data_IF_948632618054
#
_entry.id   IF_948632618054
#
_cell.length_a   1.000
_cell.length_b   1.000
_cell.length_c   1.000
_cell.angle_alpha   90.00
_cell.angle_beta   90.00
_cell.angle_gamma   90.00
#
_symmetry.space_group_name_H-M   'P 1'
#
loop_
_entity.id
_entity.type
_entity.pdbx_description
1 polymer ?
#
# COMPACT_ATOMS: atom_id res chain seq x y z
N UNK A 1 2.03 -8.98 -21.49
CA UNK A 1 1.67 -10.19 -21.33
C UNK A 1 1.59 -10.53 -19.91
N UNK A 2 0.14 -10.17 -19.24
CA UNK A 2 0.03 -10.33 -18.33
C UNK A 2 -1.01 -11.33 -17.83
N UNK A 3 -0.31 -12.33 -18.06
CA UNK A 3 -1.01 -13.47 -18.47
C UNK A 3 -1.77 -13.99 -16.76
N UNK A 4 -2.48 -13.83 -16.23
CA UNK A 4 -3.53 -14.89 -15.22
C UNK A 4 -2.74 -15.55 -14.73
N UNK A 5 -1.62 -15.18 -13.72
CA UNK A 5 -1.08 -15.67 -12.83
C UNK A 5 -1.59 -15.80 -11.52
N UNK A 6 -3.02 -15.74 -11.28
CA UNK A 6 -3.09 -14.89 -10.05
C UNK A 6 -3.60 -16.08 -9.03
N UNK A 7 -3.43 -16.95 -9.26
CA UNK A 7 -4.32 -18.71 -8.71
C UNK A 7 -2.89 -19.46 -8.88
N UNK A 8 -2.38 -20.07 -9.93
CA UNK A 8 -1.31 -20.81 -9.53
C UNK A 8 0.20 -20.54 -9.53
N UNK A 9 0.57 -19.29 -9.24
CA UNK A 9 2.04 -19.28 -9.10
C UNK A 9 2.27 -18.56 -7.70
N UNK A 10 1.02 -18.84 -6.90
CA UNK A 10 1.81 -19.15 -5.22
C UNK A 10 2.28 -20.20 -5.25
N UNK A 11 2.72 -21.30 -5.90
CA UNK A 11 3.69 -22.47 -5.34
C UNK A 11 5.13 -21.81 -6.17
N UNK A 12 6.12 -21.78 -5.57
CA UNK A 12 7.14 -22.12 -4.90
C UNK A 12 8.33 -20.65 -5.88
N UNK A 13 9.08 -20.17 -5.19
CA UNK A 13 10.05 -19.52 -5.35
C UNK A 13 10.01 -18.21 -5.47
N UNK A 14 10.99 -17.56 -4.52
CA UNK A 14 10.70 -16.36 -3.57
C UNK A 14 9.83 -14.94 -3.92
N UNK A 15 8.13 -15.52 -3.57
CA UNK A 15 7.88 -14.74 -3.19
C UNK A 15 7.33 -14.53 -1.22
N UNK A 16 8.03 -13.91 -0.79
CA UNK A 16 7.90 -13.53 0.98
C UNK A 16 7.01 -13.17 1.05
N UNK A 17 6.98 -14.75 2.39
CA UNK A 17 5.37 -15.21 2.33
C UNK A 17 4.63 -13.65 3.22
N UNK A 18 3.05 -13.24 3.00
CA UNK A 18 2.52 -12.45 3.87
C UNK A 18 2.35 -13.09 4.98
N UNK A 19 2.71 -12.01 5.94
CA UNK A 19 2.21 -12.73 7.37
C UNK A 19 0.59 -13.36 7.66
N UNK A 20 0.51 -14.73 8.09
CA UNK A 20 -0.65 -15.46 8.49
C UNK A 20 -1.56 -14.69 8.95
N UNK A 21 -1.30 -14.05 9.45
CA UNK A 21 -3.18 -12.97 10.27
C UNK A 21 -3.35 -12.03 8.28
N UNK A 22 -2.56 -11.41 7.61
CA UNK A 22 -2.87 -10.82 6.39
C UNK A 22 -3.33 -11.61 5.54
N UNK A 23 -2.62 -12.94 5.46
CA UNK A 23 -3.20 -14.17 4.70
C UNK A 23 -4.99 -14.07 4.52
N UNK A 24 -4.82 -14.43 5.85
CA UNK A 24 -6.65 -14.99 6.59
C UNK A 24 -7.35 -13.64 6.39
N UNK A 25 -6.85 -12.77 6.75
CA UNK A 25 -7.88 -11.51 6.75
C UNK A 25 -8.18 -10.98 5.44
N UNK A 26 -7.10 -11.49 4.22
CA UNK A 26 -7.72 -11.27 2.75
C UNK A 26 -8.29 -12.29 2.87
N UNK A 27 -8.61 -13.56 3.08
CA UNK A 27 -9.41 -14.53 2.39
C UNK A 27 -10.94 -14.22 2.69
N UNK A 28 -11.06 -13.45 4.37
CA UNK A 28 -12.05 -13.28 4.71
C UNK A 28 -12.79 -11.97 4.15
N UNK A 29 -11.82 -10.97 3.38
CA UNK A 29 -13.16 -10.09 2.52
C UNK A 29 -13.34 -10.75 1.15
N UNK A 30 -13.11 -12.24 0.86
CA UNK A 30 -13.85 -12.24 -0.71
C UNK A 30 -14.74 -13.58 -0.10
N UNK A 31 -15.14 -14.14 1.20
CA UNK A 31 -16.18 -14.77 1.55
C UNK A 31 -17.51 -14.47 1.03
N UNK A 32 -17.92 -15.80 0.66
CA UNK A 32 -19.17 -15.61 -0.72
C UNK A 32 -19.12 -15.25 -1.60
N UNK A 33 -18.16 -14.86 -2.10
CA UNK A 33 -18.08 -14.64 -3.49
C UNK A 33 -17.46 -16.18 -4.69
N UNK A 34 -17.75 -16.20 -5.87
CA UNK A 34 -17.18 -17.54 -6.33
C UNK A 34 -16.33 -16.61 -7.06
N UNK A 35 -15.03 -17.92 -7.27
CA UNK A 35 -14.03 -17.74 -7.56
C UNK A 35 -14.34 -16.81 -9.20
N UNK A 36 -15.29 -17.23 -10.07
CA UNK A 36 -15.36 -16.83 -11.80
C UNK A 36 -15.55 -15.22 -11.48
N UNK A 37 -16.35 -14.51 -10.42
CA UNK A 37 -16.74 -13.44 -9.91
C UNK A 37 -15.52 -12.44 -9.61
N UNK A 38 -14.89 -13.02 -8.81
CA UNK A 38 -13.51 -12.59 -8.19
C UNK A 38 -12.50 -12.48 -9.25
N UNK A 39 -12.37 -13.32 -10.23
CA UNK A 39 -11.51 -12.88 -11.44
C UNK A 39 -11.97 -12.32 -12.60
N UNK A 40 -13.60 -12.22 -12.79
CA UNK A 40 -13.67 -10.77 -13.82
C UNK A 40 -13.70 -9.69 -13.04
N UNK A 41 -13.87 -9.62 -11.98
CA UNK A 41 -13.17 -7.97 -10.67
C UNK A 41 -12.12 -7.91 -11.46
N UNK A 42 -11.02 -8.94 -11.31
CA UNK A 42 -9.36 -8.34 -11.49
C UNK A 42 -9.49 -8.02 -12.78
N UNK A 43 -9.82 -8.95 -13.80
CA UNK A 43 -9.32 -8.49 -15.03
C UNK A 43 -10.00 -6.88 -15.39
N UNK A 44 -11.28 -6.70 -15.42
CA UNK A 44 -11.79 -5.31 -14.82
C UNK A 44 -11.11 -4.21 -14.99
N UNK A 45 -11.04 -4.21 -13.59
CA UNK A 45 -9.68 -3.22 -12.60
C UNK A 45 -8.32 -3.74 -13.51
N UNK A 46 -7.53 -4.75 -14.10
CA UNK A 46 -6.54 -4.76 -14.44
C UNK A 46 -6.80 -3.76 -15.71
N UNK A 47 -7.47 -3.96 -16.91
CA UNK A 47 -8.01 -3.06 -18.03
C UNK A 47 -8.19 -1.21 -17.34
N UNK A 48 -8.95 -1.20 -16.72
CA UNK A 48 -9.10 0.35 -15.96
C UNK A 48 -8.05 0.65 -15.87
N UNK A 49 -6.83 0.14 -14.55
CA UNK A 49 -5.84 1.09 -14.68
C UNK A 49 -5.12 1.03 -15.58
N UNK A 50 -4.53 0.29 -16.62
CA UNK A 50 -3.91 0.24 -17.85
C UNK A 50 -4.46 1.64 -18.36
N UNK A 51 -5.58 1.60 -18.71
CA UNK A 51 -6.21 2.18 -19.41
C UNK A 51 -6.43 3.93 -18.75
N UNK A 52 -6.47 4.05 -17.23
CA UNK A 52 -6.81 5.28 -16.55
C UNK A 52 -6.48 6.04 -15.90
N UNK A 53 -5.02 5.18 -15.33
CA UNK A 53 -4.05 5.66 -14.33
C UNK A 53 -3.63 6.90 -15.00
N UNK A 54 -2.85 7.91 -13.80
CA UNK A 54 -1.91 9.07 -14.28
C UNK A 54 -2.67 10.06 -14.09
N UNK A 55 -4.55 10.01 -13.97
CA UNK A 55 -5.55 11.31 -14.50
C UNK A 55 -6.38 11.74 -13.02
N UNK A 56 -5.45 11.55 -11.70
CA UNK A 56 -6.25 11.33 -10.60
C UNK A 56 -7.42 10.73 -10.31
N UNK A 57 -8.06 10.14 -11.22
CA UNK A 57 -9.22 9.51 -10.78
C UNK A 57 -9.42 8.84 -9.87
N UNK A 58 -10.78 8.34 -9.20
CA UNK A 58 -11.45 7.33 -8.29
C UNK A 58 -10.95 6.04 -9.25
N UNK A 59 -10.29 5.09 -8.97
CA UNK A 59 -10.47 3.55 -9.43
C UNK A 59 -11.50 2.82 -8.68
N UNK A 60 -11.55 3.30 -7.72
CA UNK A 60 -12.37 2.18 -6.99
C UNK A 60 -13.79 2.71 -6.09
N UNK A 61 -14.56 2.27 -6.65
CA UNK A 61 -16.08 2.99 -5.89
C UNK A 61 -16.57 1.59 -4.65
N UNK A 62 -16.15 0.47 -5.30
CA UNK A 62 -16.79 -0.88 -4.42
C UNK A 62 -15.52 -1.33 -3.64
N UNK A 63 -16.45 -1.78 -2.79
CA UNK A 63 -16.07 -2.58 -1.28
C UNK A 63 -15.45 -4.30 -2.32
N UNK A 64 -15.64 -4.16 -2.41
CA UNK A 64 -15.12 -5.78 -3.29
C UNK A 64 -14.10 -5.52 -4.40
N UNK A 65 -14.24 -4.63 -5.05
CA UNK A 65 -13.09 -4.10 -6.43
C UNK A 65 -12.06 -4.17 -5.46
N UNK A 66 -11.83 -3.05 -4.17
CA UNK A 66 -11.07 -2.52 -3.55
C UNK A 66 -10.29 -3.63 -2.68
N UNK A 67 -10.90 -4.82 -2.33
CA UNK A 67 -10.78 -6.28 -1.52
C UNK A 67 -10.43 -7.16 -2.63
N UNK A 68 -10.76 -7.19 -4.22
CA UNK A 68 -9.82 -7.99 -5.42
C UNK A 68 -8.56 -7.08 -5.27
N UNK A 69 -8.68 -5.99 -5.33
CA UNK A 69 -7.14 -4.89 -5.89
C UNK A 69 -6.26 -5.56 -4.63
N UNK A 70 -7.07 -5.50 -3.26
CA UNK A 70 -5.56 -6.00 -2.37
C UNK A 70 -5.28 -7.19 -2.14
N UNK A 71 -5.84 -7.93 -2.57
CA UNK A 71 -5.71 -9.44 -2.92
C UNK A 71 -4.56 -9.69 -3.93
N UNK A 72 -5.02 -8.76 -4.97
CA UNK A 72 -3.85 -9.06 -6.22
C UNK A 72 -3.01 -8.52 -6.05
N UNK A 73 -2.75 -7.05 -5.67
CA UNK A 73 -1.52 -6.23 -5.42
C UNK A 73 -0.62 -6.15 -4.39
N UNK A 74 -1.43 -6.75 -2.75
CA UNK A 74 -0.35 -6.34 -1.83
C UNK A 74 0.45 -7.49 -1.68
N UNK A 75 0.78 -8.60 -2.30
CA UNK A 75 1.93 -9.85 -2.21
C UNK A 75 2.70 -8.64 -2.74
N UNK A 76 2.89 -8.17 -3.89
CA UNK A 76 4.21 -7.53 -4.44
C UNK A 76 4.52 -6.51 -3.97
N UNK A 77 3.21 -5.70 -3.56
CA UNK A 77 3.93 -4.23 -2.44
C UNK A 77 4.18 -4.61 -1.58
N UNK A 78 4.01 -5.60 -0.77
CA UNK A 78 4.02 -5.88 0.63
C UNK A 78 5.50 -6.90 0.08
N UNK A 79 6.14 -7.47 -0.66
CA UNK A 79 7.62 -8.03 -0.67
C UNK A 79 8.67 -6.50 -1.29
N UNK A 80 8.07 -5.52 -2.64
CA UNK A 80 8.62 -4.42 -2.53
C UNK A 80 9.10 -3.64 -1.84
N UNK A 81 8.46 -3.44 -0.77
CA UNK A 81 8.68 -2.63 0.63
C UNK A 81 9.22 -3.15 1.68
N UNK A 82 9.06 -4.31 1.74
CA UNK A 82 10.04 -5.62 2.77
C UNK A 82 11.46 -4.74 2.62
N UNK A 83 11.56 -5.27 1.10
CA UNK A 83 13.00 -5.41 0.42
C UNK A 83 13.98 -4.02 0.96
N UNK A 84 12.64 -3.33 0.03
CA UNK A 84 13.69 -1.77 0.41
C UNK A 84 13.56 -1.60 1.66
N UNK A 85 13.17 -1.76 2.33
CA UNK A 85 13.39 -1.50 4.27
C UNK A 85 14.27 -1.81 4.71
N UNK A 86 14.45 -3.33 4.50
CA UNK A 86 15.59 -4.06 5.21
C UNK A 86 16.79 -3.50 4.73
N UNK A 87 16.95 -3.40 3.20
CA UNK A 87 18.07 -2.84 2.73
C UNK A 87 17.97 -1.56 3.30
N UNK A 88 17.30 -0.17 3.58
CA UNK A 88 17.64 1.04 4.20
C UNK A 88 17.82 0.59 5.69
N UNK A 89 17.53 -0.10 6.50
CA UNK A 89 17.66 -0.81 7.75
C UNK A 89 18.99 -0.89 7.91
N UNK A 90 19.75 -1.78 7.24
CA UNK A 90 21.11 -1.57 7.12
C UNK A 90 22.43 -0.80 6.77
N UNK A 91 22.11 0.03 6.36
CA UNK A 91 22.49 1.44 6.90
C UNK A 91 21.86 3.03 7.69
N UNK A 92 20.67 2.22 8.17
CA UNK A 92 20.08 2.85 9.50
C UNK A 92 20.51 3.06 10.86
N UNK A 93 21.09 3.65 11.65
CA UNK A 93 21.90 3.04 13.25
C UNK A 93 20.52 3.78 14.47
N UNK A 94 19.68 4.65 13.67
CA UNK A 94 18.57 5.67 14.80
C UNK A 94 17.12 4.52 15.35
N UNK A 95 16.36 5.02 16.08
CA UNK A 95 15.35 4.60 16.24
C UNK A 95 14.22 4.48 15.82
N UNK A 96 13.20 3.74 15.07
CA UNK A 96 11.91 4.07 14.49
C UNK A 96 10.99 3.64 15.15
N UNK A 97 10.34 4.56 15.91
CA UNK A 97 8.75 4.10 15.87
C UNK A 97 7.44 4.31 15.81
N UNK A 98 7.16 5.32 15.01
CA UNK A 98 6.70 5.88 14.65
C UNK A 98 5.74 5.92 12.75
N UNK A 99 5.10 5.56 12.29
CA UNK A 99 5.10 5.28 10.98
C UNK A 99 4.24 6.03 10.11
N UNK A 100 4.43 6.91 9.08
CA UNK A 100 3.22 7.59 8.58
C UNK A 100 3.49 6.68 7.22
N UNK A 101 2.22 6.13 6.80
CA UNK A 101 2.34 5.41 5.25
C UNK A 101 1.49 6.18 4.78
N UNK A 102 1.69 7.00 3.20
CA UNK A 102 1.25 7.77 2.32
C UNK A 102 0.92 8.17 1.12
N UNK A 103 -0.44 7.60 0.87
CA UNK A 103 -1.14 6.46 -0.13
C UNK A 103 -1.30 5.15 0.55
N UNK A 104 -1.53 5.04 1.40
CA UNK A 104 -1.86 3.57 2.55
C UNK A 104 -2.38 1.96 1.18
N UNK A 105 -3.34 2.47 0.38
CA UNK A 105 -4.30 1.86 -0.29
C UNK A 105 -4.96 1.09 0.77
N UNK A 106 -4.52 -0.20 0.40
CA UNK A 106 -4.73 -1.75 1.66
C UNK A 106 -4.19 -1.51 2.57
N UNK A 107 -2.99 -0.72 3.29
CA UNK A 107 -1.62 -1.32 4.08
C UNK A 107 -0.39 -1.75 4.15
N UNK A 108 -0.48 -2.13 2.53
CA UNK A 108 1.13 -3.01 2.17
C UNK A 108 2.29 -2.40 2.82
N UNK A 109 2.73 -1.55 2.58
CA UNK A 109 3.83 -0.36 3.36
C UNK A 109 3.79 -0.62 4.61
N UNK A 110 2.45 -0.28 5.60
CA UNK A 110 1.99 -0.96 6.64
C UNK A 110 2.34 -1.83 7.41
N UNK A 111 1.64 -3.10 6.53
CA UNK A 111 1.89 -4.32 7.36
C UNK A 111 3.50 -4.56 7.28
N UNK A 112 4.24 -4.41 5.88
CA UNK A 112 5.66 -4.53 5.55
C UNK A 112 7.08 -3.91 6.63
N UNK A 113 5.96 -2.38 7.20
CA UNK A 113 6.94 -1.61 8.09
C UNK A 113 6.86 -2.40 9.72
N UNK A 114 5.51 -3.02 10.18
CA UNK A 114 5.19 -3.15 11.30
C UNK A 114 6.04 -4.65 11.41
N UNK A 115 6.51 -5.75 10.50
CA UNK A 115 7.01 -6.88 10.30
C UNK A 115 8.55 -6.78 10.59
N UNK A 116 9.24 -5.45 10.19
CA UNK A 116 10.82 -5.30 10.64
C UNK A 116 10.88 -4.10 12.07
N UNK A 117 9.58 -3.29 11.96
CA UNK A 117 9.98 -2.39 12.49
C UNK A 117 9.34 -2.84 13.93
N UNK A 118 10.06 -1.95 15.70
CA UNK A 118 9.02 -2.31 16.76
C UNK A 118 8.50 -0.81 16.84
N UNK A 119 7.37 -0.62 16.06
CA UNK A 119 6.18 0.65 15.63
C UNK A 119 5.42 0.91 17.26
N UNK A 120 5.24 1.80 17.59
CA UNK A 120 4.38 1.81 18.93
C UNK A 120 3.09 3.49 18.23
N UNK A 121 3.52 3.73 17.13
CA UNK A 121 2.18 4.29 16.64
C UNK A 121 2.58 4.52 15.15
N UNK A 122 1.12 4.21 14.32
CA UNK A 122 0.73 3.93 12.84
C UNK A 122 -0.23 5.36 12.53
N UNK A 123 -0.28 5.86 11.00
CA UNK A 123 -0.77 6.60 10.59
C UNK A 123 -0.86 6.06 9.05
N UNK A 124 -1.51 6.32 8.53
CA UNK A 124 -2.14 5.89 6.72
C UNK A 124 -2.76 6.94 6.02
N UNK A 125 -2.35 7.50 5.35
CA UNK A 125 -2.86 8.70 4.38
C UNK A 125 -3.32 7.94 3.51
N UNK A 126 -5.13 7.76 3.21
CA UNK A 126 -5.72 7.46 2.01
C UNK A 126 -6.78 8.10 1.62
N UNK A 127 -6.87 8.26 0.18
CA UNK A 127 -7.58 8.90 -0.38
C UNK A 127 -9.09 8.58 -0.81
N UNK A 128 -9.24 7.31 -1.02
CA UNK A 128 -9.90 6.50 -1.62
C UNK A 128 -10.69 5.59 -0.27
N UNK A 129 -11.98 5.66 -0.27
CA UNK A 129 -12.53 5.26 1.11
C UNK A 129 -13.05 3.66 0.86
N UNK A 130 -13.07 3.54 0.07
CA UNK A 130 -13.09 1.94 -0.37
C UNK A 130 -11.88 1.51 0.19
N UNK A 131 -10.73 1.54 -0.32
CA UNK A 131 -9.69 1.24 -0.15
C UNK A 131 -9.23 1.02 1.46
N UNK A 132 -9.30 2.64 2.44
CA UNK A 132 -9.29 2.74 3.35
C UNK A 132 -9.84 1.53 4.31
N UNK A 133 -11.41 1.66 3.79
CA UNK A 133 -12.04 0.30 4.22
C UNK A 133 -11.50 -0.98 4.40
N UNK A 134 -11.09 -1.59 3.46
CA UNK A 134 -10.24 -2.99 2.97
C UNK A 134 -9.08 -2.80 4.30
N UNK A 135 -8.21 -1.65 3.88
CA UNK A 135 -7.29 -1.57 5.04
C UNK A 135 -7.13 -1.28 6.41
N UNK A 136 -8.29 -0.74 6.86
CA UNK A 136 -8.95 -1.00 8.33
C UNK A 136 -9.16 -2.40 8.55
N UNK A 137 -9.92 -3.18 7.78
CA UNK A 137 -10.46 -4.55 7.89
C UNK A 137 -9.33 -5.27 7.94
N UNK A 138 -8.65 -4.90 7.07
CA UNK A 138 -7.09 -6.30 7.23
C UNK A 138 -6.59 -5.85 8.44
N UNK A 139 -6.14 -4.22 8.61
CA UNK A 139 -5.22 -4.04 9.62
C UNK A 139 -6.12 -4.80 11.50
N UNK A 140 -7.60 -4.59 11.42
CA UNK A 140 -8.19 -5.35 12.46
C UNK A 140 -7.67 -6.66 13.07
N UNK A 141 -7.22 -7.55 11.94
CA UNK A 141 -6.62 -8.73 12.64
C UNK A 141 -4.92 -9.13 12.63
N UNK A 142 -4.45 -8.01 12.52
CA UNK A 142 -3.15 -8.05 12.99
C UNK A 142 -2.67 -7.59 14.57
N UNK A 143 -1.93 -7.36 14.50
CA UNK A 143 -1.01 -7.04 16.16
C UNK A 143 -1.66 -5.52 16.68
N UNK A 144 -1.65 -5.14 17.52
CA UNK A 144 -2.22 -4.16 18.61
C UNK A 144 -1.88 -2.79 17.76
N UNK A 145 -0.61 -2.71 17.25
CA UNK A 145 -0.04 -1.75 16.57
C UNK A 145 -0.89 -1.13 15.34
N UNK A 146 -1.29 -2.12 14.28
CA UNK A 146 -1.81 -2.54 13.35
C UNK A 146 -3.38 -2.07 13.69
N UNK A 147 -3.89 -2.70 14.52
CA UNK A 147 -5.59 -2.85 14.82
C UNK A 147 -5.78 -1.45 14.94
N UNK A 148 -4.65 -0.52 15.81
CA UNK A 148 -5.10 1.01 16.49
C UNK A 148 -4.50 2.14 15.63
N UNK A 149 -4.12 1.93 14.04
CA UNK A 149 -3.86 2.91 13.39
C UNK A 149 -4.61 3.47 13.09
N UNK A 150 -4.51 4.86 12.92
CA UNK A 150 -5.58 6.20 12.47
C UNK A 150 -5.22 6.41 10.99
N UNK A 151 -6.14 6.18 10.20
CA UNK A 151 -6.48 6.89 8.88
C UNK A 151 -6.97 7.81 8.53
N UNK A 152 -6.74 8.68 7.76
CA UNK A 152 -6.66 9.80 7.59
C UNK A 152 -7.13 9.41 5.72
N UNK A 153 -8.60 10.67 5.59
CA UNK A 153 -9.16 10.81 4.24
C UNK A 153 -8.41 12.16 3.88
N UNK A 154 -7.45 12.11 2.80
CA UNK A 154 -6.57 13.45 1.97
C UNK A 154 -6.00 12.99 0.93
N UNK A 155 -6.49 14.25 -0.13
CA UNK A 155 -5.96 14.05 -1.48
C UNK A 155 -4.55 14.65 -1.08
N UNK A 156 -3.01 14.39 -1.54
CA UNK A 156 -1.78 14.54 -1.31
C UNK A 156 -1.66 15.59 -2.27
N UNK A 157 -2.59 15.78 -3.56
CA UNK A 157 -2.13 16.74 -4.32
C UNK A 157 -2.47 18.22 -4.19
N UNK A 158 -3.63 18.30 -3.38
CA UNK A 158 -3.92 19.63 -2.46
C UNK A 158 -4.15 19.65 -1.25
N UNK A 159 -3.82 18.55 -0.60
CA UNK A 159 -3.50 19.25 1.07
C UNK A 159 -2.34 19.40 1.51
N UNK A 160 -1.74 19.68 2.77
CA UNK A 160 -0.35 19.40 2.80
C UNK A 160 -0.54 18.65 4.28
N UNK A 161 0.46 17.93 4.72
CA UNK A 161 0.77 16.33 5.29
C UNK A 161 0.66 16.98 7.04
N UNK A 162 -0.29 17.31 7.69
CA UNK A 162 0.23 18.41 9.09
C UNK A 162 0.37 17.15 10.50
N UNK A 163 0.90 15.71 10.14
CA UNK A 163 1.73 14.26 10.99
C UNK A 163 2.98 14.81 10.58
N UNK A 164 3.76 14.31 11.62
CA UNK A 164 5.44 13.62 11.40
C UNK A 164 5.39 12.55 12.18
N UNK A 165 6.32 11.74 11.33
CA UNK A 165 7.00 10.17 11.85
C UNK A 165 8.55 9.98 11.70
N UNK A 166 9.16 9.27 12.49
CA UNK A 166 10.03 8.59 12.29
C UNK A 166 10.46 7.83 11.26
N UNK A 167 9.31 7.13 10.39
CA UNK A 167 9.68 6.79 8.84
C UNK A 167 8.07 7.19 8.34
N UNK A 168 8.60 7.60 7.10
CA UNK A 168 7.59 7.71 5.83
C UNK A 168 7.77 7.06 5.01
N UNK A 169 6.55 6.29 4.41
CA UNK A 169 6.44 5.57 3.35
C UNK A 169 5.84 5.63 2.61
N UNK A 170 5.93 5.89 1.47
CA UNK A 170 5.11 6.24 0.16
C UNK A 170 5.60 4.99 -1.01
N UNK A 171 4.17 4.31 -1.35
CA UNK A 171 4.79 3.08 -2.16
C UNK A 171 3.73 3.12 -3.09
N UNK A 172 4.26 3.21 -4.41
CA UNK A 172 3.62 3.40 -6.09
C UNK A 172 2.61 4.21 -6.20
N UNK A 173 2.73 5.62 -5.42
CA UNK A 173 1.52 6.81 -5.29
C UNK A 173 2.34 7.76 -6.78
N UNK A 174 3.97 8.10 -6.50
CA UNK A 174 4.09 8.87 -7.38
C UNK A 174 3.65 8.92 -8.52
N UNK A 175 4.30 7.61 -9.10
CA UNK A 175 4.01 7.39 -10.93
C UNK A 175 2.10 7.34 -11.67
N UNK A 176 1.49 7.47 -10.17
CA UNK A 176 -0.30 8.04 -10.40
C UNK A 176 -0.41 8.95 -10.06
N UNK A 177 0.20 10.46 -9.92
CA UNK A 177 0.16 11.64 -10.38
C UNK A 177 0.51 12.20 -11.31
N UNK A 178 0.02 13.42 -12.11
CA UNK A 178 0.23 14.05 -12.46
C UNK A 178 1.43 15.14 -12.34
N UNK A 179 2.52 14.84 -13.24
CA UNK A 179 3.94 15.37 -13.14
C UNK A 179 4.26 16.63 -12.27
N UNK A 180 3.17 17.56 -12.81
CA UNK A 180 2.88 19.09 -11.64
C UNK A 180 3.02 18.60 -10.35
N UNK A 181 2.35 18.06 -10.00
CA UNK A 181 1.76 17.95 -8.46
C UNK A 181 2.93 16.86 -8.00
N UNK A 182 3.64 16.36 -8.46
CA UNK A 182 5.06 15.37 -7.77
C UNK A 182 5.82 15.95 -6.76
N UNK A 183 5.81 17.46 -7.01
CA UNK A 183 6.98 18.21 -5.93
C UNK A 183 6.58 18.82 -5.03
N UNK A 184 5.33 19.10 -5.07
CA UNK A 184 4.49 19.53 -4.04
C UNK A 184 4.36 18.32 -2.82
N UNK A 185 4.33 17.24 -3.50
CA UNK A 185 4.00 16.01 -2.54
C UNK A 185 5.06 15.48 -2.39
N UNK A 186 6.19 14.99 -2.93
CA UNK A 186 7.59 15.07 -2.38
C UNK A 186 8.30 16.45 -0.98
N UNK A 187 7.80 17.56 -1.15
CA UNK A 187 8.40 18.56 -0.49
C UNK A 187 7.31 18.34 0.98
N UNK A 188 6.07 17.50 0.04
CA UNK A 188 5.46 17.24 1.78
C UNK A 188 5.40 16.15 2.81
N UNK A 189 6.09 15.29 2.07
CA UNK A 189 6.61 13.85 2.21
C UNK A 189 8.12 13.95 3.28
N UNK A 190 9.06 15.57 3.13
CA UNK A 190 10.10 15.29 2.99
C UNK A 190 9.80 15.81 4.80
N UNK A 191 8.74 17.04 4.58
CA UNK A 191 8.70 17.66 5.68
C UNK A 191 7.85 16.95 7.07
N UNK A 192 7.20 15.96 6.49
CA UNK A 192 6.80 15.14 7.38
C UNK A 192 7.21 13.99 8.43
N UNK A 193 8.77 14.17 7.35
CA UNK A 193 10.24 13.03 8.12
C UNK A 193 10.90 13.44 8.96
N UNK A 194 10.64 12.52 10.08
CA UNK A 194 11.99 13.16 11.38
C UNK A 194 13.11 12.22 10.80
N UNK A 195 12.95 10.64 10.38
CA UNK A 195 14.29 10.12 10.36
C UNK A 195 14.36 9.33 8.84
N UNK A 196 13.82 8.84 8.12
CA UNK A 196 13.83 8.30 7.49
C UNK A 196 12.53 8.63 6.71
N UNK A 197 12.87 8.22 4.73
CA UNK A 197 11.78 8.37 3.78
C UNK A 197 12.22 7.60 3.16
N UNK A 198 11.22 6.71 2.48
CA UNK A 198 11.31 5.89 1.89
C UNK A 198 10.23 5.56 0.64
N UNK A 199 10.88 5.66 -0.44
CA UNK A 199 10.14 5.63 -1.90
C UNK A 199 10.18 4.61 -2.57
N UNK A 200 8.95 3.84 -2.90
CA UNK A 200 9.08 2.77 -3.39
C UNK A 200 8.39 2.82 -4.74
N UNK A 201 9.30 2.82 -5.90
CA UNK A 201 7.83 3.25 -7.13
C UNK A 201 8.60 2.06 -7.91
N UNK A 202 7.74 1.77 -9.34
CA UNK A 202 8.45 0.58 -10.24
C UNK A 202 9.30 1.14 -11.29
N UNK A 203 10.30 0.06 -11.15
CA UNK A 203 11.95 0.30 -11.92
C UNK A 203 11.26 0.60 -13.34
N UNK A 204 10.59 1.57 -13.94
CA UNK A 204 10.09 1.78 -15.45
C UNK A 204 10.85 3.14 -15.85
N UNK A 205 11.55 3.37 -17.11
CA UNK A 205 11.98 4.99 -17.53
C UNK A 205 10.77 6.27 -17.02
N UNK A 206 9.48 5.98 -16.65
CA UNK A 206 8.04 6.93 -16.23
C UNK A 206 8.76 6.72 -14.37
N UNK A 207 9.50 6.04 -13.89
CA UNK A 207 9.43 5.73 -12.00
C UNK A 207 10.58 6.91 -11.95
N UNK A 208 11.86 6.92 -12.81
CA UNK A 208 13.10 7.76 -12.55
C UNK A 208 12.61 9.20 -12.88
#
# INVERSE_FOLDING_TARGET
MWEVLVIKTLTKENIMDLPIALKTASEKLVVGYKQAQLKKIAQDLSDRYRNESGAGKVLLSKDIEAAVYALVRMPATYGAVSDALSYSLEYFNGEIKTLLDVGAGSGAATWAAQAQLPLERITCIEREGAMRRVGEALMKEGEPVLSSARWISSDLTSSKITTSADIVISSYVMNEMAKKDRQFVLDNLWAATNEMLLIVEPGTPAGF
#
